data_IF_844233873840
#
_entry.id   IF_844233873840
#
_cell.length_a   1.000
_cell.length_b   1.000
_cell.length_c   1.000
_cell.angle_alpha   90.00
_cell.angle_beta   90.00
_cell.angle_gamma   90.00
#
_symmetry.space_group_name_H-M   'P 1'
#
loop_
_entity.id
_entity.type
_entity.pdbx_description
1 polymer ?
#
# COMPACT_ATOMS: atom_id res chain seq x y z
N UNK A 1 -21.42 -29.66 3.26
CA UNK A 1 -20.86 -30.77 2.29
C UNK A 1 -19.24 -30.48 2.09
N UNK A 2 -18.53 -31.35 2.71
CA UNK A 2 -16.93 -30.83 3.05
C UNK A 2 -16.59 -31.49 2.12
N UNK A 3 -15.86 -30.43 1.21
CA UNK A 3 -15.14 -30.54 0.20
C UNK A 3 -14.09 -31.87 -0.13
N UNK A 4 -14.27 -33.07 -0.62
CA UNK A 4 -13.36 -34.35 -0.09
C UNK A 4 -11.23 -33.75 -0.63
N UNK A 5 -11.41 -32.25 -0.91
CA UNK A 5 -10.09 -31.91 -1.75
C UNK A 5 -9.73 -30.58 -0.95
N UNK A 6 -9.01 -30.99 0.69
CA UNK A 6 -8.58 -29.99 1.30
C UNK A 6 -7.09 -30.62 1.77
N UNK A 7 -6.22 -29.75 1.29
CA UNK A 7 -4.66 -29.94 1.09
C UNK A 7 -4.23 -29.03 2.23
N UNK A 8 -3.50 -29.62 3.44
CA UNK A 8 -2.42 -28.65 4.57
C UNK A 8 -0.70 -29.08 3.99
N UNK A 9 -0.36 -27.53 4.00
CA UNK A 9 0.59 -27.24 3.60
C UNK A 9 0.85 -26.54 5.36
N UNK A 10 2.02 -27.57 5.46
CA UNK A 10 3.09 -26.77 6.44
C UNK A 10 4.29 -26.59 6.05
N UNK A 11 4.27 -25.16 7.14
CA UNK A 11 5.78 -24.42 6.49
C UNK A 11 6.72 -24.49 7.68
N UNK A 12 7.36 -25.20 7.67
CA UNK A 12 8.71 -25.45 8.74
C UNK A 12 10.10 -24.77 8.62
N UNK A 13 10.72 -24.08 9.77
CA UNK A 13 12.15 -23.57 8.96
C UNK A 13 13.19 -24.15 9.02
N UNK A 14 13.33 -25.57 9.12
CA UNK A 14 14.08 -26.59 8.26
C UNK A 14 14.21 -26.67 6.74
N UNK A 15 15.15 -26.51 6.94
CA UNK A 15 16.33 -27.00 5.53
C UNK A 15 15.41 -27.54 4.14
N UNK A 16 15.75 -27.00 3.35
CA UNK A 16 15.90 -27.68 1.77
C UNK A 16 16.38 -28.67 1.96
N UNK A 17 16.06 -30.04 1.49
CA UNK A 17 17.03 -31.05 1.21
C UNK A 17 17.40 -30.81 -0.23
N UNK A 18 19.09 -30.56 0.20
CA UNK A 18 20.01 -30.18 -0.93
C UNK A 18 20.03 -31.21 -2.17
N UNK A 19 19.76 -31.28 -3.25
CA UNK A 19 19.55 -31.79 -4.12
C UNK A 19 21.03 -32.86 -4.68
N UNK A 20 20.96 -34.17 -4.11
CA UNK A 20 22.62 -35.27 -4.55
C UNK A 20 22.46 -36.07 -3.64
N UNK A 21 21.76 -36.96 -2.87
CA UNK A 21 22.78 -38.11 -2.87
C UNK A 21 22.46 -39.24 -3.76
N UNK A 22 24.00 -39.06 -4.16
CA UNK A 22 24.12 -40.79 -4.79
C UNK A 22 25.30 -41.51 -3.74
N UNK A 23 25.04 -42.40 -4.07
CA UNK A 23 25.51 -43.48 -2.92
C UNK A 23 27.20 -43.60 -3.24
N UNK A 24 27.83 -43.45 -2.34
CA UNK A 24 28.99 -43.71 -1.64
C UNK A 24 30.21 -44.24 -2.27
N UNK A 25 30.99 -44.66 -2.96
CA UNK A 25 31.97 -45.74 -3.76
C UNK A 25 33.73 -44.65 -3.44
N UNK A 26 34.12 -45.53 -2.03
CA UNK A 26 35.74 -45.00 -1.91
C UNK A 26 36.98 -44.29 -3.19
N UNK A 27 37.04 -43.40 -1.97
CA UNK A 27 38.78 -42.42 -2.62
C UNK A 27 39.19 -42.39 -1.01
N UNK A 28 40.17 -43.35 0.01
CA UNK A 28 41.36 -43.38 -0.44
C UNK A 28 42.26 -41.69 0.02
N UNK A 29 42.71 -42.09 0.70
CA UNK A 29 43.83 -40.56 1.89
C UNK A 29 44.84 -40.02 0.14
N UNK A 30 44.30 -38.79 0.45
CA UNK A 30 45.63 -37.85 0.58
C UNK A 30 45.51 -36.54 -0.36
N UNK A 31 46.26 -35.74 0.63
CA UNK A 31 47.02 -34.10 0.09
C UNK A 31 46.44 -32.61 -0.02
N UNK A 32 47.20 -31.83 0.46
CA UNK A 32 46.84 -30.50 0.95
C UNK A 32 46.66 -29.33 -0.04
N UNK A 33 45.82 -28.32 -0.12
CA UNK A 33 46.06 -27.28 -0.65
C UNK A 33 45.24 -26.54 -1.49
N UNK A 34 44.63 -25.40 -0.97
CA UNK A 34 44.29 -24.41 -1.68
C UNK A 34 42.72 -24.25 -1.36
N UNK A 35 43.02 -23.13 -0.57
CA UNK A 35 41.79 -22.02 0.28
C UNK A 35 41.35 -21.07 -1.03
N UNK A 36 40.30 -21.41 -1.64
CA UNK A 36 39.94 -20.15 -2.54
C UNK A 36 38.60 -19.83 -1.91
N UNK A 37 38.24 -18.34 -1.65
CA UNK A 37 37.52 -17.96 -1.10
C UNK A 37 35.91 -18.08 -2.24
N UNK A 38 34.79 -19.42 -1.65
CA UNK A 38 33.69 -18.86 -2.36
C UNK A 38 33.32 -17.76 -1.22
N UNK A 39 33.14 -16.75 -1.22
CA UNK A 39 32.00 -15.77 -1.17
C UNK A 39 30.75 -16.40 -1.17
N UNK A 40 30.00 -17.42 -0.46
CA UNK A 40 28.56 -17.31 -0.30
C UNK A 40 28.08 -16.32 -0.13
N UNK A 41 27.06 -16.80 -1.34
CA UNK A 41 25.92 -15.38 -1.01
C UNK A 41 25.00 -15.55 0.24
N UNK A 42 24.96 -13.72 0.61
CA UNK A 42 24.46 -13.43 1.84
C UNK A 42 23.15 -14.09 2.28
N UNK A 43 23.02 -15.43 3.01
CA UNK A 43 21.71 -15.95 3.35
C UNK A 43 20.36 -14.88 3.63
N UNK A 44 19.63 -15.02 2.65
CA UNK A 44 18.27 -14.18 2.39
C UNK A 44 17.70 -14.91 3.30
N UNK A 45 17.87 -13.99 4.56
CA UNK A 45 16.78 -14.51 5.51
C UNK A 45 15.11 -14.07 5.40
N UNK A 46 14.35 -14.72 5.28
CA UNK A 46 12.51 -14.73 4.81
C UNK A 46 12.10 -14.64 6.07
N UNK A 47 11.29 -13.80 6.15
CA UNK A 47 10.24 -13.41 7.62
C UNK A 47 9.54 -14.73 7.11
N UNK A 48 8.96 -15.13 8.27
CA UNK A 48 7.74 -16.47 8.41
C UNK A 48 6.38 -15.95 8.08
N UNK A 49 5.91 -14.88 7.40
CA UNK A 49 5.14 -14.22 6.33
C UNK A 49 5.12 -14.69 5.27
N UNK A 50 6.69 -14.46 4.43
CA UNK A 50 7.16 -14.26 3.39
C UNK A 50 7.35 -15.95 3.32
N UNK A 51 7.95 -16.83 4.22
CA UNK A 51 8.03 -18.12 4.15
C UNK A 51 6.50 -18.55 3.12
N UNK A 52 5.38 -18.53 4.27
CA UNK A 52 4.12 -19.14 3.82
C UNK A 52 4.24 -18.30 2.29
N UNK A 53 4.05 -17.00 2.25
CA UNK A 53 3.32 -16.71 0.73
C UNK A 53 4.61 -17.49 -0.10
N UNK A 54 5.39 -17.78 -0.37
CA UNK A 54 6.13 -18.70 -0.92
C UNK A 54 5.72 -19.75 -1.35
N UNK A 55 5.27 -20.54 -0.83
CA UNK A 55 4.80 -22.01 -0.39
C UNK A 55 3.31 -21.92 -0.81
N UNK A 56 2.54 -21.04 -0.63
CA UNK A 56 1.25 -20.60 -1.45
C UNK A 56 1.73 -20.53 -2.72
N UNK A 57 2.66 -19.71 -3.26
CA UNK A 57 3.32 -19.23 -4.29
C UNK A 57 3.54 -20.25 -5.43
N UNK A 58 4.42 -21.42 -4.60
CA UNK A 58 4.49 -22.81 -5.41
C UNK A 58 3.57 -23.42 -5.71
N UNK A 59 2.44 -23.92 -4.54
CA UNK A 59 1.22 -24.37 -5.27
C UNK A 59 0.54 -23.59 -6.30
N UNK A 60 0.66 -22.22 -6.11
CA UNK A 60 -0.24 -21.70 -7.53
C UNK A 60 0.37 -22.18 -8.60
N UNK A 61 1.71 -22.04 -8.57
CA UNK A 61 2.64 -22.57 -9.86
C UNK A 61 2.25 -24.27 -10.37
N UNK A 62 2.15 -24.73 -9.33
CA UNK A 62 1.35 -26.28 -10.01
C UNK A 62 -0.01 -26.46 -10.27
N UNK A 63 -0.65 -25.56 -9.75
CA UNK A 63 -2.12 -25.65 -10.22
C UNK A 63 -2.52 -24.69 -11.61
N UNK A 64 -1.58 -23.73 -11.63
CA UNK A 64 -1.94 -22.70 -12.99
C UNK A 64 -1.01 -23.73 -14.15
N UNK A 65 0.09 -24.61 -14.08
CA UNK A 65 0.78 -25.12 -14.91
C UNK A 65 0.36 -25.51 -16.10
N UNK A 66 0.29 -25.14 -17.48
CA UNK A 66 -0.31 -25.58 -18.76
C UNK A 66 -0.35 -26.83 -19.24
N UNK A 67 0.23 -28.16 -18.91
CA UNK A 67 0.59 -29.07 -18.90
C UNK A 67 0.22 -30.15 -18.13
N UNK A 68 0.52 -29.64 -16.56
CA UNK A 68 -0.48 -30.46 -15.37
C UNK A 68 -1.16 -29.77 -14.54
N UNK A 69 -1.16 -28.47 -14.29
CA UNK A 69 -2.27 -28.26 -13.77
C UNK A 69 -3.72 -28.70 -13.24
N UNK A 70 -4.70 -27.56 -12.86
CA UNK A 70 -6.05 -28.64 -12.06
C UNK A 70 -6.38 -27.87 -13.31
N UNK A 71 -8.03 -29.17 -14.03
CA UNK A 71 -8.69 -28.43 -14.86
C UNK A 71 -10.20 -28.43 -14.27
N UNK A 72 -10.17 -26.74 -14.43
CA UNK A 72 -11.85 -26.37 -13.59
C UNK A 72 -12.42 -26.88 -15.18
N UNK A 73 -14.13 -27.52 -14.56
CA UNK A 73 -15.18 -27.39 -15.52
C UNK A 73 -15.90 -25.77 -15.27
N UNK A 74 -15.88 -25.86 -16.30
CA UNK A 74 -16.44 -24.50 -16.83
C UNK A 74 -18.05 -25.05 -17.26
N UNK A 75 -18.98 -24.52 -16.01
CA UNK A 75 -20.47 -24.70 -16.08
C UNK A 75 -21.23 -23.87 -17.64
N UNK A 76 -20.62 -22.65 -17.65
CA UNK A 76 -21.38 -21.63 -18.75
C UNK A 76 -21.04 -22.85 -20.39
N UNK A 77 -19.85 -22.81 -20.90
CA UNK A 77 -18.97 -23.70 -21.68
C UNK A 77 -19.44 -24.90 -21.61
N UNK A 78 -19.35 -25.72 -20.43
CA UNK A 78 -19.62 -27.41 -20.39
C UNK A 78 -18.20 -28.29 -20.55
N UNK A 79 -17.35 -27.35 -20.34
CA UNK A 79 -16.35 -27.68 -20.77
C UNK A 79 -14.94 -27.51 -19.64
N UNK A 80 -14.13 -28.42 -19.88
CA UNK A 80 -12.79 -28.15 -18.98
C UNK A 80 -11.83 -27.47 -19.58
N UNK A 81 -11.10 -26.63 -18.67
CA UNK A 81 -10.22 -25.48 -19.12
C UNK A 81 -9.46 -25.56 -18.01
N UNK A 82 -7.85 -25.12 -18.03
CA UNK A 82 -7.27 -25.23 -17.46
C UNK A 82 -7.26 -23.80 -16.03
N UNK A 83 -6.73 -24.19 -15.21
CA UNK A 83 -6.84 -22.56 -13.66
C UNK A 83 -6.02 -22.28 -14.55
N UNK A 84 -6.57 -20.69 -13.85
CA UNK A 84 -6.01 -19.26 -14.12
C UNK A 84 -5.82 -18.78 -13.19
N UNK A 85 -5.14 -17.72 -12.67
CA UNK A 85 -4.53 -16.98 -11.46
C UNK A 85 -6.06 -16.39 -10.78
N UNK A 86 -7.00 -15.72 -12.05
CA UNK A 86 -8.50 -15.19 -12.14
C UNK A 86 -9.47 -16.33 -10.65
N UNK A 87 -8.82 -17.54 -10.83
CA UNK A 87 -9.89 -18.24 -10.34
C UNK A 87 -9.66 -18.93 -8.71
N UNK A 88 -8.26 -17.94 -8.49
CA UNK A 88 -7.50 -18.24 -7.31
C UNK A 88 -7.70 -17.25 -6.14
N UNK A 89 -8.41 -17.27 -4.67
CA UNK A 89 -8.37 -15.91 -3.93
C UNK A 89 -7.17 -17.07 -2.74
N UNK A 90 -6.54 -16.09 -1.37
CA UNK A 90 -6.18 -16.11 -0.36
C UNK A 90 -6.77 -15.35 0.09
N UNK A 91 -7.35 -16.17 1.32
CA UNK A 91 -8.61 -15.97 2.29
C UNK A 91 -7.46 -15.55 3.70
N UNK A 92 -7.17 -14.68 4.40
CA UNK A 92 -6.47 -13.74 5.12
C UNK A 92 -7.66 -13.70 6.59
N UNK A 93 -7.47 -14.28 7.62
CA UNK A 93 -8.25 -13.31 8.61
C UNK A 93 -7.89 -12.26 9.06
N UNK A 94 -6.09 -11.79 9.43
CA UNK A 94 -6.38 -9.98 9.04
C UNK A 94 -5.38 -10.05 8.25
N UNK A 95 -5.89 -8.73 7.41
CA UNK A 95 -5.19 -8.07 6.35
C UNK A 95 -4.08 -7.50 6.80
N UNK A 96 -4.33 -6.45 7.57
CA UNK A 96 -2.89 -5.33 8.04
C UNK A 96 -1.54 -6.13 7.67
N UNK A 97 -0.83 -5.36 7.08
CA UNK A 97 0.52 -6.22 7.20
C UNK A 97 0.97 -7.53 6.76
N UNK A 98 -0.35 -8.21 6.73
CA UNK A 98 0.29 -9.46 5.92
C UNK A 98 -0.72 -9.44 4.06
N UNK A 99 -1.16 -8.95 3.44
CA UNK A 99 -1.68 -8.57 2.11
C UNK A 99 -0.58 -8.22 1.62
N UNK A 100 -0.18 -6.95 2.06
CA UNK A 100 1.29 -6.61 1.94
C UNK A 100 2.85 -7.41 1.31
N UNK A 101 2.87 -8.19 2.37
CA UNK A 101 3.87 -8.96 1.83
C UNK A 101 3.45 -10.28 1.10
N UNK A 102 2.40 -10.76 1.08
CA UNK A 102 1.71 -11.77 -0.08
C UNK A 102 1.53 -11.86 -1.39
N UNK A 103 1.13 -10.02 -1.80
CA UNK A 103 1.37 -9.34 -2.95
C UNK A 103 2.76 -9.36 -3.51
N UNK A 104 3.55 -8.89 -2.52
CA UNK A 104 4.81 -8.20 -3.25
C UNK A 104 5.75 -9.67 -3.45
N UNK A 105 5.41 -10.91 -2.44
CA UNK A 105 6.10 -12.40 -2.33
C UNK A 105 5.60 -12.93 -3.65
N UNK A 106 4.44 -12.50 -4.00
CA UNK A 106 3.61 -13.42 -5.33
C UNK A 106 3.62 -12.86 -6.35
N UNK A 107 4.23 -11.67 -6.46
CA UNK A 107 4.86 -10.77 -7.43
C UNK A 107 6.48 -10.88 -8.20
N UNK A 108 7.46 -11.23 -6.62
CA UNK A 108 8.58 -11.36 -6.94
C UNK A 108 8.53 -12.88 -7.57
N UNK A 109 7.40 -14.01 -7.64
CA UNK A 109 7.07 -15.14 -8.07
C UNK A 109 7.01 -14.99 -9.55
N UNK A 110 6.76 -13.99 -9.89
CA UNK A 110 6.45 -13.58 -10.93
C UNK A 110 4.64 -13.87 -11.35
N UNK A 111 3.62 -13.92 -9.77
CA UNK A 111 2.17 -14.28 -9.95
C UNK A 111 1.58 -12.88 -9.84
N UNK A 112 1.06 -12.19 -10.78
CA UNK A 112 0.21 -11.37 -10.92
C UNK A 112 -0.97 -11.48 -9.71
N UNK A 113 -0.98 -10.77 -8.22
CA UNK A 113 -1.74 -10.74 -6.98
C UNK A 113 -2.09 -9.32 -6.95
N UNK A 114 -3.30 -8.87 -6.44
CA UNK A 114 -4.08 -8.20 -5.58
C UNK A 114 -4.83 -8.57 -4.88
N UNK A 115 -4.21 -7.17 -3.65
CA UNK A 115 -4.95 -7.49 -2.62
C UNK A 115 -5.81 -6.15 -2.55
N UNK A 116 -7.39 -6.22 -1.85
CA UNK A 116 -8.38 -5.09 -1.40
C UNK A 116 -8.43 -4.64 -0.17
N UNK A 117 -6.86 -4.24 -0.46
CA UNK A 117 -6.36 -3.48 0.96
C UNK A 117 -6.61 -1.87 1.18
N UNK A 118 -7.55 -1.80 1.90
CA UNK A 118 -8.23 -0.35 1.94
C UNK A 118 -7.25 0.05 2.45
N UNK A 119 -6.08 -0.50 3.44
CA UNK A 119 -4.89 0.15 4.02
C UNK A 119 -3.82 0.54 2.60
N UNK A 120 -3.46 1.75 2.85
CA UNK A 120 -2.24 2.29 1.43
C UNK A 120 -2.46 3.35 0.74
N UNK A 121 -3.96 3.57 0.93
CA UNK A 121 -4.64 4.62 -0.08
C UNK A 121 -4.07 5.81 -0.07
N UNK A 122 -3.80 6.39 1.29
CA UNK A 122 -3.82 8.06 1.94
C UNK A 122 -1.93 8.23 1.86
N UNK A 123 -1.41 6.80 1.66
CA UNK A 123 0.19 6.81 1.80
C UNK A 123 0.83 6.55 0.29
N UNK A 124 0.26 6.65 -0.79
CA UNK A 124 0.41 6.99 -1.91
C UNK A 124 0.68 8.16 -2.14
N UNK A 125 1.99 8.07 -3.30
CA UNK A 125 2.73 9.58 -3.74
C UNK A 125 1.93 10.34 -3.81
N UNK A 126 0.82 10.28 -5.03
CA UNK A 126 0.18 11.12 -5.49
C UNK A 126 -1.09 11.18 -4.74
N UNK A 127 -1.27 10.92 -3.63
CA UNK A 127 -3.02 11.15 -3.07
C UNK A 127 -2.37 12.13 -1.58
N UNK A 128 -0.76 11.61 -1.04
CA UNK A 128 0.14 12.45 -0.25
C UNK A 128 0.34 13.92 -0.66
N UNK A 129 0.80 13.98 -2.20
CA UNK A 129 1.22 15.75 -2.74
C UNK A 129 0.27 16.25 -2.65
N UNK A 130 -1.16 15.36 -3.59
CA UNK A 130 -2.17 16.65 -3.75
C UNK A 130 -2.87 16.75 -2.40
N UNK A 131 -2.95 15.98 -0.83
CA UNK A 131 -3.31 16.37 0.08
C UNK A 131 -2.46 17.37 0.81
N UNK A 132 -1.02 17.70 0.84
CA UNK A 132 0.19 18.12 0.78
C UNK A 132 -0.24 19.77 -0.06
N UNK A 133 -0.95 19.62 -0.99
CA UNK A 133 -1.06 21.14 -1.30
C UNK A 133 -2.33 21.57 -1.12
N UNK A 134 -3.48 21.00 -0.57
CA UNK A 134 -4.61 21.39 -0.03
C UNK A 134 -4.29 22.09 1.52
N UNK A 135 -3.31 21.23 2.14
CA UNK A 135 -2.62 21.76 3.55
C UNK A 135 -2.43 22.85 3.26
N UNK A 136 -1.17 22.92 2.76
CA UNK A 136 -0.56 24.65 2.38
C UNK A 136 -1.91 25.85 2.05
N UNK A 137 -2.56 25.26 0.97
CA UNK A 137 -3.69 26.11 0.89
C UNK A 137 -4.32 26.64 2.05
N UNK A 138 -5.09 25.33 2.89
CA UNK A 138 -5.60 26.11 4.12
C UNK A 138 -4.62 26.81 4.87
N UNK A 139 -3.32 26.49 5.34
CA UNK A 139 -2.28 26.89 6.00
C UNK A 139 -1.14 26.80 5.76
N UNK A 140 -0.35 27.40 4.93
CA UNK A 140 0.77 27.80 4.29
C UNK A 140 2.15 27.67 5.41
N UNK A 141 1.88 27.82 6.53
CA UNK A 141 2.75 27.75 7.95
C UNK A 141 2.86 25.82 8.13
N UNK A 142 2.58 25.38 7.21
CA UNK A 142 3.00 23.92 7.35
C UNK A 142 4.11 23.40 7.16
N UNK A 143 5.41 23.44 7.51
CA UNK A 143 6.63 22.39 7.53
C UNK A 143 6.74 21.40 6.32
N UNK A 144 5.86 20.34 6.84
CA UNK A 144 5.72 19.22 6.17
C UNK A 144 5.61 19.38 5.02
N UNK A 145 4.25 19.33 4.83
CA UNK A 145 3.82 19.68 3.74
C UNK A 145 4.28 20.59 2.65
N UNK A 146 4.54 21.83 3.17
CA UNK A 146 5.50 22.84 2.42
C UNK A 146 6.44 22.05 1.31
N UNK A 147 7.63 21.60 2.11
CA UNK A 147 8.54 21.09 1.93
C UNK A 147 8.15 19.85 1.02
N UNK A 148 7.18 19.41 0.93
CA UNK A 148 6.77 18.31 0.17
C UNK A 148 6.00 18.48 -0.86
N UNK A 149 5.51 19.63 -1.14
CA UNK A 149 5.13 20.25 -2.28
C UNK A 149 6.29 20.70 -3.23
N UNK A 150 7.13 21.52 -2.88
CA UNK A 150 8.18 21.87 -3.33
C UNK A 150 9.45 20.95 -3.42
N UNK A 151 9.24 19.55 -2.91
CA UNK A 151 10.18 18.66 -3.44
C UNK A 151 9.69 17.61 -4.88
N UNK A 152 8.17 17.82 -4.71
CA UNK A 152 7.15 16.90 -5.95
C UNK A 152 7.43 17.55 -6.77
N UNK A 153 7.31 17.24 -7.95
CA UNK A 153 7.12 17.48 -9.43
C UNK A 153 6.54 18.93 -9.62
N UNK A 154 5.43 19.40 -9.15
CA UNK A 154 4.48 20.40 -9.36
C UNK A 154 5.37 21.82 -9.19
N UNK A 155 6.74 21.47 -8.10
CA UNK A 155 7.85 22.45 -8.31
C UNK A 155 9.08 21.91 -8.95
N UNK A 156 9.78 20.91 -8.17
CA UNK A 156 10.56 20.38 -8.34
C UNK A 156 11.92 20.92 -8.07
N UNK A 157 12.15 21.17 -6.93
CA UNK A 157 13.52 21.35 -6.20
C UNK A 157 13.88 20.16 -5.58
N UNK A 158 15.32 20.02 -5.39
CA UNK A 158 16.06 19.28 -5.01
C UNK A 158 16.04 19.00 -3.64
N UNK A 159 17.16 18.28 -2.82
CA UNK A 159 16.49 17.97 -1.10
C UNK A 159 18.10 19.41 -1.22
N UNK A 160 19.20 19.31 -1.96
CA UNK A 160 20.26 20.76 -1.78
C UNK A 160 19.37 21.95 -1.65
N UNK A 161 18.58 22.20 -2.69
CA UNK A 161 18.15 23.62 -2.76
C UNK A 161 16.69 23.90 -1.79
N UNK A 162 16.47 22.76 -1.25
CA UNK A 162 15.59 23.26 -0.07
C UNK A 162 16.42 23.10 1.29
N UNK A 163 17.70 23.03 1.06
CA UNK A 163 18.25 23.10 2.29
C UNK A 163 18.76 24.30 2.21
N UNK A 164 19.52 25.14 0.67
CA UNK A 164 20.02 26.89 0.52
C UNK A 164 18.96 27.14 0.91
N UNK A 165 17.26 26.71 1.06
CA UNK A 165 16.36 27.95 1.34
C UNK A 165 16.20 27.82 2.86
N UNK A 166 16.52 26.79 3.65
CA UNK A 166 16.19 26.78 5.30
C UNK A 166 17.73 27.48 5.69
N UNK A 167 18.67 27.39 4.96
CA UNK A 167 20.04 27.55 5.57
C UNK A 167 19.81 29.09 5.61
N UNK A 168 19.02 29.87 4.35
CA UNK A 168 18.80 31.61 4.31
C UNK A 168 18.12 32.16 5.59
N UNK A 169 17.09 30.89 6.17
CA UNK A 169 16.21 31.73 7.54
C UNK A 169 16.01 30.31 8.32
N UNK A 170 17.24 29.67 9.11
CA UNK A 170 16.98 28.64 10.24
C UNK A 170 16.11 29.29 11.63
N UNK A 171 15.42 30.62 11.59
CA UNK A 171 14.98 30.34 12.53
C UNK A 171 13.28 30.37 12.76
N UNK A 172 13.07 30.59 11.65
CA UNK A 172 11.08 31.43 11.34
C UNK A 172 10.38 29.79 10.70
N UNK A 173 9.55 29.41 10.18
CA UNK A 173 8.84 28.57 9.71
C UNK A 173 9.58 28.53 8.22
N UNK A 174 9.23 27.65 7.27
CA UNK A 174 9.77 27.15 5.96
C UNK A 174 8.84 28.21 5.05
N UNK A 175 7.83 28.09 5.34
CA UNK A 175 6.87 29.30 4.46
C UNK A 175 7.39 30.65 4.70
N UNK A 176 8.00 30.98 5.63
CA UNK A 176 8.66 32.66 5.91
C UNK A 176 10.05 32.82 5.20
N UNK A 177 10.87 31.32 5.22
CA UNK A 177 11.96 31.03 4.32
C UNK A 177 11.79 31.30 3.13
N UNK A 178 10.77 30.36 2.58
CA UNK A 178 10.93 30.87 1.24
C UNK A 178 10.17 31.83 0.82
N UNK A 179 9.42 32.58 1.02
CA UNK A 179 9.31 34.04 0.97
C UNK A 179 10.40 35.06 0.93
N UNK A 180 11.41 35.15 1.69
CA UNK A 180 12.29 35.72 2.09
C UNK A 180 13.80 35.27 0.52
N UNK A 181 13.91 33.93 0.82
CA UNK A 181 14.51 33.68 -0.27
C UNK A 181 14.12 33.81 -1.85
N UNK A 182 12.58 33.86 -1.88
CA UNK A 182 11.75 34.72 -3.01
C UNK A 182 12.58 36.00 -3.44
N UNK A 183 13.02 36.83 -2.63
CA UNK A 183 12.99 38.10 -2.95
C UNK A 183 14.23 38.33 -2.70
N UNK A 184 15.36 37.85 -2.05
CA UNK A 184 16.84 38.33 -1.50
C UNK A 184 17.64 37.39 -1.75
N UNK A 185 16.71 35.96 -2.70
CA UNK A 185 17.91 34.75 -2.36
C UNK A 185 18.99 34.63 -3.85
N UNK A 186 20.27 33.83 -3.30
CA UNK A 186 21.26 34.20 -4.12
C UNK A 186 21.30 33.27 -5.51
N UNK A 187 20.03 32.47 -5.85
CA UNK A 187 20.16 31.86 -6.91
C UNK A 187 18.75 31.96 -7.80
N UNK A 188 19.04 32.53 -8.64
CA UNK A 188 18.03 33.37 -9.32
C UNK A 188 17.06 31.94 -9.89
N UNK A 189 17.58 30.59 -9.96
CA UNK A 189 16.59 29.71 -10.72
C UNK A 189 15.89 28.77 -9.76
N UNK A 190 15.87 29.17 -8.42
CA UNK A 190 15.39 28.74 -7.48
C UNK A 190 14.12 29.95 -7.21
N UNK A 191 14.77 31.40 -7.34
CA UNK A 191 14.00 32.87 -6.69
C UNK A 191 12.47 32.24 -7.84
N UNK A 192 13.18 32.06 -9.32
CA UNK A 192 11.73 32.44 -10.18
C UNK A 192 10.67 31.15 -10.04
N UNK A 193 11.51 29.85 -9.69
CA UNK A 193 10.41 29.04 -9.51
C UNK A 193 9.98 29.28 -7.79
N UNK A 194 10.47 30.09 -7.20
CA UNK A 194 9.89 30.02 -5.96
C UNK A 194 8.53 31.43 -5.82
N UNK A 195 8.92 32.42 -6.77
CA UNK A 195 7.82 33.61 -7.28
C UNK A 195 6.48 32.38 -7.77
N UNK A 196 6.78 31.69 -9.03
CA UNK A 196 5.94 31.10 -9.49
C UNK A 196 4.85 30.44 -8.64
N UNK A 197 5.48 29.68 -7.93
CA UNK A 197 5.28 28.68 -6.98
C UNK A 197 3.86 29.80 -5.66
N UNK A 198 4.86 30.96 -5.43
CA UNK A 198 4.18 31.49 -4.21
C UNK A 198 2.68 32.42 -4.92
N UNK A 199 2.97 32.72 -6.42
CA UNK A 199 1.52 33.23 -7.07
C UNK A 199 0.64 31.96 -7.34
N UNK A 200 1.12 30.77 -7.84
CA UNK A 200 0.29 29.93 -8.10
C UNK A 200 -0.29 29.64 -6.67
N UNK A 201 -0.07 29.37 -5.38
CA UNK A 201 -0.71 29.46 -4.19
C UNK A 201 -1.52 30.45 -3.47
N UNK A 202 -1.44 31.44 -3.80
CA UNK A 202 -2.13 32.78 -3.51
C UNK A 202 -3.37 32.56 -4.50
N UNK A 203 -3.78 32.24 -5.71
CA UNK A 203 -4.50 32.48 -6.95
C UNK A 203 -5.51 30.75 -6.64
N UNK A 204 -4.66 29.74 -5.67
CA UNK A 204 -5.50 28.77 -5.35
C UNK A 204 -6.44 29.30 -3.60
N UNK A 205 -5.73 29.97 -3.31
CA UNK A 205 -6.16 30.37 -1.84
C UNK A 205 -7.57 31.52 -1.96
N UNK A 206 -6.93 31.97 -2.95
CA UNK A 206 -8.35 33.06 -3.74
C UNK A 206 -9.33 32.36 -4.11
N UNK A 207 -9.38 31.06 -4.74
CA UNK A 207 -10.39 30.08 -5.23
C UNK A 207 -11.28 29.50 -4.15
N UNK A 208 -10.61 29.07 -3.04
CA UNK A 208 -11.43 28.37 -1.72
C UNK A 208 -12.56 28.84 -1.43
N UNK A 209 -12.77 29.98 -1.60
CA UNK A 209 -13.60 31.38 -1.07
C UNK A 209 -15.37 31.11 -1.79
N UNK A 210 -15.15 30.55 -3.18
CA UNK A 210 -16.28 30.27 -4.28
C UNK A 210 -16.34 29.67 -4.47
N UNK A 211 -15.28 28.56 -4.89
CA UNK A 211 -14.79 27.35 -5.62
C UNK A 211 -14.95 25.92 -4.86
N UNK A 212 -16.17 25.29 -5.54
CA UNK A 212 -16.05 23.87 -4.97
C UNK A 212 -15.18 23.03 -5.00
N UNK A 213 -14.63 22.06 -4.26
CA UNK A 213 -13.04 21.66 -3.43
C UNK A 213 -12.80 19.85 -4.61
N UNK A 214 -13.61 19.66 -5.02
CA UNK A 214 -14.17 18.66 -5.87
C UNK A 214 -13.39 19.57 -7.68
N UNK A 215 -13.70 20.85 -7.47
CA UNK A 215 -13.40 21.54 -8.62
C UNK A 215 -11.99 22.54 -8.81
N UNK A 216 -11.65 22.86 -7.55
CA UNK A 216 -10.48 23.20 -7.04
C UNK A 216 -9.18 22.32 -6.99
N UNK A 217 -9.43 20.26 -6.58
CA UNK A 217 -8.92 19.78 -7.15
C UNK A 217 -8.78 19.58 -8.65
N UNK A 218 -9.49 19.64 -9.44
CA UNK A 218 -9.38 19.64 -10.85
C UNK A 218 -8.35 21.11 -11.54
N UNK A 219 -8.67 22.22 -10.84
CA UNK A 219 -7.98 23.28 -11.38
C UNK A 219 -6.40 23.00 -11.05
N UNK A 220 -6.00 22.50 -9.75
CA UNK A 220 -4.90 22.13 -9.20
C UNK A 220 -4.21 21.31 -10.04
N UNK A 221 -4.73 20.05 -10.41
CA UNK A 221 -4.07 19.26 -11.55
C UNK A 221 -4.08 19.02 -12.73
N UNK A 222 -5.09 20.21 -13.57
CA UNK A 222 -4.68 20.78 -14.65
C UNK A 222 -3.84 21.62 -14.96
N UNK A 223 -3.96 22.87 -13.88
CA UNK A 223 -2.82 23.82 -13.88
C UNK A 223 -0.95 23.27 -13.98
N UNK A 224 -1.32 22.65 -12.70
CA UNK A 224 0.21 21.97 -12.14
C UNK A 224 0.91 20.91 -13.15
N UNK A 225 -0.41 20.54 -14.39
CA UNK A 225 -0.40 19.22 -15.69
C UNK A 225 0.13 17.84 -14.13
N UNK A 226 0.04 17.46 -12.86
CA UNK A 226 0.17 16.60 -12.35
C UNK A 226 -0.31 15.79 -12.32
N UNK A 227 -1.93 15.66 -12.69
CA UNK A 227 -2.87 14.35 -13.38
C UNK A 227 -2.03 13.91 -14.57
N UNK A 228 -1.05 14.33 -15.70
CA UNK A 228 -0.62 13.44 -16.62
C UNK A 228 0.57 13.24 -16.21
N UNK A 229 1.12 13.96 -14.92
CA UNK A 229 2.69 13.75 -15.15
C UNK A 229 2.40 11.93 -14.00
N UNK A 230 1.29 11.88 -13.11
CA UNK A 230 1.15 10.51 -12.50
C UNK A 230 0.65 10.10 -13.29
N UNK A 231 -0.05 10.03 -14.35
CA UNK A 231 -0.16 9.10 -15.08
C UNK A 231 0.36 8.31 -16.13
N UNK A 232 1.91 9.31 -16.79
CA UNK A 232 2.96 8.92 -17.37
C UNK A 232 4.13 7.99 -16.32
N UNK A 233 3.83 8.21 -14.97
CA UNK A 233 4.94 7.02 -14.17
C UNK A 233 4.14 6.23 -14.32
N UNK A 234 5.46 4.36 -14.40
CA UNK A 234 4.77 3.02 -13.61
C UNK A 234 3.74 3.32 -12.82
N UNK A 235 2.59 2.16 -13.12
CA UNK A 235 1.78 2.18 -12.89
C UNK A 235 0.20 3.08 -12.90
N UNK A 236 0.93 3.85 -14.01
CA UNK A 236 -0.05 5.07 -14.14
C UNK A 236 -1.77 5.16 -13.97
N UNK A 237 -2.07 3.83 -14.51
CA UNK A 237 -3.96 3.92 -14.49
C UNK A 237 -3.92 3.48 -12.92
N UNK A 238 -3.26 2.72 -12.30
CA UNK A 238 -3.81 2.88 -10.72
C UNK A 238 -3.20 3.97 -9.88
N UNK A 239 -2.74 4.83 -10.62
CA UNK A 239 -2.46 6.08 -9.68
C UNK A 239 -3.09 7.26 -10.15
N UNK A 240 -4.00 7.21 -11.32
CA UNK A 240 -4.75 7.87 -11.72
C UNK A 240 -6.41 7.42 -11.21
N UNK A 241 -5.99 6.36 -10.71
CA UNK A 241 -7.80 6.01 -10.67
C UNK A 241 -7.89 6.07 -9.22
N UNK A 242 -6.78 6.15 -8.47
CA UNK A 242 -5.98 7.46 -7.01
C UNK A 242 -6.98 8.41 -6.69
N UNK A 243 -6.46 9.45 -7.94
CA UNK A 243 -6.62 10.90 -8.12
C UNK A 243 -8.38 11.06 -8.32
N UNK A 244 -8.91 9.54 -9.31
CA UNK A 244 -10.30 9.91 -10.07
C UNK A 244 -10.72 9.73 -7.86
N UNK A 245 -10.53 8.59 -7.74
CA UNK A 245 -11.10 8.54 -6.65
C UNK A 245 -10.92 9.83 -5.53
N UNK A 246 -10.42 10.55 -5.51
CA UNK A 246 -10.24 11.40 -4.03
C UNK A 246 -10.98 12.64 -4.55
N UNK A 247 -11.34 12.91 -5.92
CA UNK A 247 -12.25 13.94 -6.38
C UNK A 247 -13.51 13.42 -5.84
N UNK A 248 -14.02 12.05 -6.00
CA UNK A 248 -15.12 11.15 -6.19
C UNK A 248 -15.50 11.62 -3.97
N UNK A 249 -14.43 11.73 -3.46
CA UNK A 249 -14.55 11.73 -2.15
C UNK A 249 -15.02 13.40 -1.87
N UNK A 250 -14.11 13.81 -2.22
CA UNK A 250 -14.99 15.67 -2.41
C UNK A 250 -15.66 15.87 -2.61
N UNK A 251 -16.72 15.18 -4.02
CA UNK A 251 -18.44 15.34 -4.42
C UNK A 251 -18.92 14.61 -3.44
N UNK A 252 -18.93 13.50 -2.93
CA UNK A 252 -19.42 12.87 -1.93
C UNK A 252 -19.44 13.85 -0.64
N UNK A 253 -18.19 14.18 -0.19
CA UNK A 253 -18.66 15.25 1.25
C UNK A 253 -19.10 16.34 0.95
N UNK A 254 -18.91 17.31 -0.31
CA UNK A 254 -20.07 18.34 -0.79
C UNK A 254 -21.28 18.27 -0.58
N UNK A 255 -21.89 17.26 -0.92
CA UNK A 255 -23.28 16.47 -0.44
C UNK A 255 -23.64 16.66 1.10
N UNK A 256 -22.54 16.70 1.58
CA UNK A 256 -22.84 16.49 3.61
C UNK A 256 -23.60 17.60 3.82
N UNK A 257 -23.81 17.87 4.95
CA UNK A 257 -23.89 19.14 5.68
C UNK A 257 -22.39 19.92 5.93
N UNK A 258 -21.49 19.39 5.94
CA UNK A 258 -19.88 20.34 6.23
C UNK A 258 -19.77 20.80 4.80
N UNK A 259 -18.98 21.74 4.49
CA UNK A 259 -18.20 22.41 3.81
C UNK A 259 -17.28 23.30 4.00
N UNK A 260 -16.12 23.55 2.69
CA UNK A 260 -15.50 24.09 2.90
C UNK A 260 -14.08 23.56 2.67
N UNK A 261 -12.91 23.87 2.54
CA UNK A 261 -11.37 23.17 2.13
C UNK A 261 -11.06 22.62 3.74
N UNK A 262 -11.33 23.07 4.66
CA UNK A 262 -10.80 22.81 6.23
C UNK A 262 -11.52 21.63 6.72
N UNK A 263 -12.99 21.46 6.67
CA UNK A 263 -13.46 20.53 6.86
C UNK A 263 -12.55 19.20 6.21
N UNK A 264 -12.83 19.72 4.91
CA UNK A 264 -12.66 18.13 4.36
C UNK A 264 -11.47 17.90 4.63
N UNK A 265 -10.40 18.47 4.53
CA UNK A 265 -8.97 17.94 5.25
C UNK A 265 -9.07 16.72 6.28
N UNK A 266 -9.96 17.62 7.57
CA UNK A 266 -10.69 17.16 8.39
C UNK A 266 -11.32 15.26 8.22
N UNK A 267 -12.11 15.59 7.40
CA UNK A 267 -12.67 14.64 6.74
C UNK A 267 -11.88 13.76 6.50
N UNK A 268 -11.09 13.77 6.10
CA UNK A 268 -9.79 13.01 5.22
C UNK A 268 -8.85 12.51 6.34
N UNK A 269 -8.37 13.39 6.89
CA UNK A 269 -7.47 13.07 8.27
C UNK A 269 -8.28 11.94 9.11
N UNK A 270 -9.53 11.82 9.42
CA UNK A 270 -10.50 11.18 9.98
C UNK A 270 -10.84 9.83 9.26
N UNK A 271 -10.52 9.99 8.12
CA UNK A 271 -10.90 8.93 7.13
C UNK A 271 -9.74 8.05 6.95
N UNK A 272 -8.10 8.70 7.20
CA UNK A 272 -6.99 7.54 7.14
C UNK A 272 -6.75 7.02 8.60
N UNK A 273 -7.29 7.86 9.80
CA UNK A 273 -7.15 7.71 11.14
C UNK A 273 -8.16 6.21 11.61
N UNK A 274 -9.63 6.44 11.03
CA UNK A 274 -9.97 5.04 11.07
C UNK A 274 -9.77 4.43 10.23
N UNK A 275 -8.82 3.88 9.18
CA UNK A 275 -8.29 3.23 8.09
C UNK A 275 -9.75 3.04 7.32
N UNK A 276 -10.66 3.74 7.37
CA UNK A 276 -12.17 3.76 6.50
C UNK A 276 -11.27 3.46 5.07
N UNK A 277 -12.51 1.89 5.15
CA UNK A 277 -11.82 1.33 3.82
C UNK A 277 -12.38 1.63 2.63
N UNK A 278 -11.10 2.15 1.55
CA UNK A 278 -11.55 2.97 0.71
C UNK A 278 -11.02 1.38 -0.82
N UNK A 279 -10.15 0.63 -0.16
CA UNK A 279 -9.48 0.34 -0.82
C UNK A 279 -8.18 1.16 -1.45
N UNK A 280 -7.80 0.57 -2.91
CA UNK A 280 -6.80 1.44 -3.90
C UNK A 280 -7.83 1.15 -5.13
N UNK A 281 -7.88 2.08 -5.98
CA UNK A 281 -9.43 2.55 -6.94
C UNK A 281 -9.07 1.10 -7.55
N UNK A 282 -9.77 0.37 -7.24
CA UNK A 282 -9.97 -1.36 -8.37
C UNK A 282 -9.70 -0.57 -9.80
N UNK A 283 -8.37 -0.84 -10.15
CA UNK A 283 -8.13 -0.41 -12.29
C UNK A 283 -8.39 -1.89 -12.83
N UNK A 284 -8.20 -2.81 -11.51
CA UNK A 284 -8.23 -4.26 -12.16
C UNK A 284 -9.78 -4.76 -11.79
N UNK A 285 -10.67 -4.59 -13.00
CA UNK A 285 -11.76 -4.92 -12.92
C UNK A 285 -11.73 -6.80 -12.63
N UNK A 286 -12.89 -7.27 -12.44
CA UNK A 286 -12.74 -8.37 -12.09
C UNK A 286 -13.03 -9.76 -13.13
N UNK A 287 -12.29 -9.12 -14.45
CA UNK A 287 -11.64 -9.58 -15.54
C UNK A 287 -10.21 -9.61 -15.74
N UNK A 288 -9.71 -9.10 -15.09
CA UNK A 288 -8.27 -9.12 -14.87
C UNK A 288 -7.53 -10.87 -14.48
N UNK A 289 -6.69 -11.25 -14.91
CA UNK A 289 -6.16 -12.69 -14.90
C UNK A 289 -4.69 -12.78 -13.76
N UNK A 290 -5.43 -12.40 -12.48
CA UNK A 290 -4.62 -12.09 -11.12
C UNK A 290 -5.27 -12.99 -9.83
N UNK A 291 -4.22 -12.79 -8.69
CA UNK A 291 -4.68 -13.55 -7.86
C UNK A 291 -5.31 -13.02 -6.93
N UNK A 292 -6.62 -13.35 -6.46
CA UNK A 292 -7.00 -11.77 -5.62
C UNK A 292 -6.62 -12.40 -3.99
N UNK A 293 -6.06 -11.43 -2.72
CA UNK A 293 -6.49 -11.23 -1.72
C UNK A 293 -7.12 -10.55 -1.01
N UNK A 294 -7.90 -11.45 0.10
CA UNK A 294 -9.18 -10.83 1.02
C UNK A 294 -9.76 -11.28 2.19
N UNK A 295 -10.02 -10.61 2.85
CA UNK A 295 -10.32 -11.38 4.32
C UNK A 295 -11.71 -12.22 4.41
N UNK A 296 -11.09 -12.99 5.40
CA UNK A 296 -12.11 -14.21 5.61
C UNK A 296 -14.08 -13.24 4.93
N UNK A 297 -14.03 -12.50 6.01
CA UNK A 297 -15.17 -11.53 5.93
C UNK A 297 -15.72 -10.87 4.51
N UNK A 298 -15.18 -10.48 3.74
CA UNK A 298 -14.97 -9.90 2.58
C UNK A 298 -15.69 -10.92 1.42
N UNK A 299 -15.53 -12.51 1.80
CA UNK A 299 -15.61 -13.28 0.97
C UNK A 299 -17.02 -14.20 1.55
N UNK A 300 -17.54 -13.72 1.65
CA UNK A 300 -18.96 -14.14 2.68
C UNK A 300 -19.51 -13.79 1.14
N UNK A 301 -20.88 -14.83 0.91
CA UNK A 301 -21.66 -15.03 -0.77
C UNK A 301 -20.60 -14.69 -1.80
N UNK A 302 -19.40 -14.95 -2.17
CA UNK A 302 -18.56 -15.39 -2.90
C UNK A 302 -18.06 -16.87 -3.34
N UNK A 303 -18.04 -16.87 -4.55
CA UNK A 303 -17.70 -18.42 -4.51
C UNK A 303 -16.28 -18.31 -5.64
N UNK A 304 -15.03 -19.05 -4.97
CA UNK A 304 -14.11 -19.53 -5.82
C UNK A 304 -13.70 -20.89 -6.30
N UNK A 305 -13.13 -21.22 -7.27
CA UNK A 305 -12.67 -22.74 -7.66
C UNK A 305 -11.57 -22.96 -6.56
N UNK A 306 -10.08 -22.20 -6.47
CA UNK A 306 -9.40 -22.36 -5.78
C UNK A 306 -9.26 -21.30 -4.97
N UNK A 307 -9.63 -22.53 -2.93
CA UNK A 307 -8.97 -21.02 -2.32
C UNK A 307 -8.05 -21.69 -1.35
N UNK A 308 -7.23 -20.61 -1.04
CA UNK A 308 -6.00 -20.81 -0.15
C UNK A 308 -6.59 -20.02 1.15
N UNK A 309 -6.43 -20.57 2.34
CA UNK A 309 -6.18 -19.88 3.55
C UNK A 309 -4.98 -19.80 4.34
N UNK A 310 -4.46 -18.42 4.44
CA UNK A 310 -3.25 -18.07 5.30
C UNK A 310 -2.95 -17.80 6.20
N UNK A 311 -1.95 -17.34 6.94
CA UNK A 311 -2.00 -16.49 8.19
C UNK A 311 -2.59 -17.17 9.41
N UNK A 312 -2.78 -18.91 8.90
CA UNK A 312 -3.11 -19.84 9.95
C UNK A 312 -2.60 -19.63 11.34
N UNK A 313 -1.15 -19.87 11.55
CA UNK A 313 0.01 -19.00 12.49
C UNK A 313 -0.39 -18.31 13.14
N UNK A 314 -0.99 -17.47 13.06
CA UNK A 314 -1.15 -16.05 13.94
C UNK A 314 -2.29 -16.10 15.14
N UNK A 315 -1.62 -16.18 16.10
CA UNK A 315 -2.84 -15.81 17.83
C UNK A 315 -3.90 -15.33 17.07
N UNK A 316 -4.78 -15.93 17.72
CA UNK A 316 -6.44 -14.88 18.26
C UNK A 316 -6.06 -13.53 18.47
N UNK A 317 -6.45 -12.37 18.12
CA UNK A 317 -6.73 -11.03 19.14
C UNK A 317 -7.89 -11.54 20.46
N UNK A 318 -6.57 -11.39 21.40
CA UNK A 318 -7.61 -11.15 22.98
C UNK A 318 -7.37 -10.62 23.75
N UNK A 319 -7.13 -9.11 23.01
CA UNK A 319 -6.89 -7.89 23.36
C UNK A 319 -8.19 -7.74 24.54
N UNK A 320 -9.28 -7.24 24.31
CA UNK A 320 -10.48 -7.65 24.39
C UNK A 320 -10.68 -8.09 25.96
N UNK A 321 -10.29 -9.78 26.03
CA UNK A 321 -10.02 -10.39 27.53
C UNK A 321 -9.00 -9.42 28.84
N UNK A 322 -8.29 -8.78 27.83
CA UNK A 322 -6.94 -8.29 28.80
C UNK A 322 -6.94 -6.69 29.15
N UNK A 323 -8.48 -5.96 28.54
CA UNK A 323 -8.54 -4.71 28.46
C UNK A 323 -9.50 -4.32 30.26
N UNK A 324 -9.14 -2.90 31.11
CA UNK A 324 -9.30 -3.00 32.33
C UNK A 324 -10.97 -3.17 32.49
N UNK A 325 -11.53 -3.29 31.48
CA UNK A 325 -12.86 -3.01 31.20
C UNK A 325 -13.42 -4.19 30.59
N UNK A 326 -13.73 -5.52 30.73
CA UNK A 326 -14.40 -6.64 30.24
C UNK A 326 -15.60 -6.53 29.90
N UNK A 327 -16.38 -6.89 28.51
CA UNK A 327 -17.94 -6.68 28.56
C UNK A 327 -17.99 -8.44 28.24
N UNK A 328 -18.92 -9.09 29.14
CA UNK A 328 -19.55 -10.22 28.97
C UNK A 328 -21.39 -10.17 28.43
N UNK A 329 -21.61 -10.57 27.67
CA UNK A 329 -22.96 -10.42 27.43
C UNK A 329 -24.09 -10.83 27.94
N UNK A 330 -23.77 -11.81 28.89
CA UNK A 330 -24.84 -12.45 30.06
C UNK A 330 -24.29 -11.59 31.50
N UNK A 331 -23.03 -11.75 31.73
CA UNK A 331 -22.53 -11.23 32.87
C UNK A 331 -22.38 -9.64 33.13
N UNK A 332 -22.38 -8.87 32.43
CA UNK A 332 -21.90 -7.35 32.05
C UNK A 332 -20.88 -7.19 32.16
N UNK A 333 -20.50 -6.12 32.68
CA UNK A 333 -19.24 -5.35 32.92
C UNK A 333 -18.50 -5.71 34.09
N UNK A 334 -17.51 -6.40 33.86
CA UNK A 334 -16.16 -6.78 35.01
C UNK A 334 -14.78 -5.74 34.62
N UNK A 335 -14.73 -4.61 35.72
CA UNK A 335 -13.61 -4.24 35.84
C UNK A 335 -12.07 -4.60 36.60
N UNK A 336 -11.56 -4.32 36.20
CA UNK A 336 -10.52 -4.86 36.56
C UNK A 336 -10.18 -4.23 38.23
N UNK A 337 -10.21 -4.92 39.25
CA UNK A 337 -9.88 -4.88 40.84
C UNK A 337 -8.50 -4.75 40.89
N UNK A 338 -8.22 -4.13 41.91
CA UNK A 338 -6.86 -3.39 42.39
C UNK A 338 -7.16 -3.54 43.50
N UNK A 339 -6.36 -4.45 43.98
CA UNK A 339 -6.60 -4.34 45.83
C UNK A 339 -5.46 -4.09 46.36
N UNK A 340 -5.85 -3.03 46.94
CA UNK A 340 -5.11 -2.17 47.78
C UNK A 340 -3.97 -2.38 48.96
N UNK A 341 -4.57 -3.44 50.18
CA UNK A 341 -3.80 -4.33 50.87
C UNK A 341 -2.70 -4.67 50.85
#
# INVERSE_FOLDING_TARGET
RLANDVELLLVTEEEEPSEGEMPAEKRTEDAEAGEQDREDPEDIVYTKKEMEARVIAKRIRELTDPDTGLLLYDTKNQTHRPAEYRDIVILLRSMTGWSEVFVNTLMQEGIPAYADTGTGYFQTLEITTILNVLRIIDNPRQDIPLAGVLYSPIVGLTSTQLALIRAADQNNSMYTAVCSYAREGGDEEIRLRLERFLDQLEDYRAMVAYTPIHELLQEILEQTGYYYYVMAMPGGERRKANIDMLISQAVRFEKGSYSGLFHFIRYIEKLHKYEVDFGEAATSGEQDNTVRIMSIHKSKGLEFPIVFVGGMSKQFNTQDIRSNIILHSELGVGPEYIDSE
#
